data_IF_787717107596
#
_entry.id   IF_787717107596
#
_cell.length_a   1.000
_cell.length_b   1.000
_cell.length_c   1.000
_cell.angle_alpha   90.00
_cell.angle_beta   90.00
_cell.angle_gamma   90.00
#
_symmetry.space_group_name_H-M   'P 1'
#
loop_
_entity.id
_entity.type
_entity.pdbx_description
1 polymer ?
#
# COMPACT_ATOMS: atom_id res chain seq x y z
N UNK A 1 8.06 -22.25 67.48
CA UNK A 1 7.75 -23.24 67.77
C UNK A 1 6.10 -23.77 67.24
N UNK A 2 5.66 -24.59 66.43
CA UNK A 2 3.99 -25.45 66.71
C UNK A 2 2.57 -24.72 66.46
N UNK A 3 2.61 -24.37 65.45
CA UNK A 3 1.19 -25.46 65.27
C UNK A 3 0.04 -25.14 66.05
N UNK A 4 -1.19 -24.99 65.39
CA UNK A 4 -2.26 -26.19 64.71
C UNK A 4 -3.46 -25.24 64.49
N UNK A 5 -3.88 -24.89 63.17
CA UNK A 5 -5.05 -25.75 62.79
C UNK A 5 -6.49 -26.12 63.57
N UNK A 6 -8.06 -25.41 63.13
CA UNK A 6 -9.30 -26.27 62.80
C UNK A 6 -9.92 -25.41 61.88
N UNK A 7 -10.34 -25.58 60.81
CA UNK A 7 -11.88 -26.82 60.10
C UNK A 7 -12.83 -26.22 60.48
N UNK A 8 -14.55 -26.12 59.77
CA UNK A 8 -14.35 -26.39 58.59
C UNK A 8 -15.38 -25.98 58.10
N UNK A 9 -15.92 -26.47 56.44
CA UNK A 9 -17.15 -26.54 55.84
C UNK A 9 -17.35 -25.90 54.70
N UNK A 10 -17.07 -25.96 53.03
CA UNK A 10 -17.47 -27.48 52.73
C UNK A 10 -18.76 -27.40 52.00
N UNK A 11 -18.34 -27.45 50.16
CA UNK A 11 -18.96 -28.03 49.26
C UNK A 11 -19.17 -28.17 48.07
N UNK A 12 -18.48 -29.08 47.61
CA UNK A 12 -18.50 -30.21 46.45
C UNK A 12 -18.75 -29.12 44.74
N UNK A 13 -17.41 -29.39 44.17
CA UNK A 13 -17.45 -30.77 42.85
C UNK A 13 -18.64 -31.01 42.18
N UNK A 14 -18.44 -30.71 41.17
CA UNK A 14 -18.30 -31.31 39.78
C UNK A 14 -17.35 -31.60 38.79
N UNK A 15 -16.74 -32.66 38.53
CA UNK A 15 -15.74 -32.90 37.84
C UNK A 15 -16.53 -33.86 36.82
N UNK A 16 -15.84 -33.66 35.13
CA UNK A 16 -16.27 -34.89 34.18
C UNK A 16 -15.26 -34.34 32.98
N UNK A 17 -14.09 -35.57 33.26
CA UNK A 17 -13.18 -35.71 31.87
C UNK A 17 -13.82 -36.52 31.13
N UNK A 18 -13.66 -36.37 29.93
CA UNK A 18 -13.49 -37.13 28.49
C UNK A 18 -12.52 -35.99 27.68
N UNK A 19 -11.39 -37.19 27.57
CA UNK A 19 -10.69 -37.01 26.29
C UNK A 19 -11.13 -38.73 25.42
N UNK A 20 -11.14 -38.37 24.08
CA UNK A 20 -10.97 -39.48 23.30
C UNK A 20 -10.99 -39.07 21.53
N UNK A 21 -9.94 -39.42 20.97
CA UNK A 21 -9.66 -38.58 19.48
C UNK A 21 -10.00 -38.75 18.40
N UNK A 22 -10.28 -38.29 17.30
CA UNK A 22 -9.56 -38.48 16.36
C UNK A 22 -8.81 -37.35 15.17
N UNK A 23 -8.34 -38.14 14.54
CA UNK A 23 -7.12 -38.00 13.96
C UNK A 23 -8.03 -37.44 12.67
N UNK A 24 -8.41 -36.70 12.30
CA UNK A 24 -8.84 -35.94 11.05
C UNK A 24 -7.73 -35.10 10.09
N UNK A 25 -7.47 -36.23 9.18
CA UNK A 25 -6.44 -35.43 8.17
C UNK A 25 -7.74 -34.17 7.24
N UNK A 26 -7.85 -33.11 7.70
CA UNK A 26 -8.49 -32.26 6.56
C UNK A 26 -7.18 -31.13 5.78
N UNK A 27 -7.27 -31.98 4.78
CA UNK A 27 -6.55 -31.29 3.52
C UNK A 27 -7.18 -30.33 2.70
N UNK A 28 -7.69 -29.20 3.41
CA UNK A 28 -8.61 -28.02 3.07
C UNK A 28 -7.57 -27.37 2.45
N UNK A 29 -7.77 -27.40 1.00
CA UNK A 29 -7.42 -26.73 -0.05
C UNK A 29 -8.09 -25.42 0.23
N UNK A 30 -7.39 -24.53 0.50
CA UNK A 30 -7.89 -23.00 -0.05
C UNK A 30 -7.77 -23.04 -1.50
N UNK A 31 -9.08 -22.91 -1.86
CA UNK A 31 -9.19 -22.50 -3.21
C UNK A 31 -8.35 -20.99 -3.19
N UNK A 32 -7.75 -21.66 -3.91
CA UNK A 32 -6.47 -20.56 -4.81
C UNK A 32 -7.71 -20.10 -6.00
N UNK A 33 -8.17 -18.78 -6.08
CA UNK A 33 -8.70 -17.88 -6.94
C UNK A 33 -7.67 -17.49 -7.78
N UNK A 34 -7.05 -18.71 -8.59
CA UNK A 34 -6.70 -18.43 -9.88
C UNK A 34 -7.25 -17.62 -10.83
N UNK A 35 -6.29 -16.71 -10.34
CA UNK A 35 -7.02 -15.56 -11.49
C UNK A 35 -5.77 -15.95 -12.59
N UNK A 36 -6.19 -16.11 -13.97
CA UNK A 36 -5.12 -16.73 -15.42
C UNK A 36 -3.78 -15.46 -14.94
N UNK A 37 -3.32 -15.96 -15.55
CA UNK A 37 -1.52 -15.72 -15.41
C UNK A 37 -2.13 -14.29 -16.95
N UNK A 38 -2.10 -12.97 -16.41
CA UNK A 38 -1.95 -12.21 -17.00
C UNK A 38 -0.03 -12.40 -17.91
N UNK A 39 -0.32 -12.76 -18.85
CA UNK A 39 1.25 -13.11 -19.46
C UNK A 39 1.55 -11.56 -19.82
N UNK A 40 2.08 -10.76 -18.98
CA UNK A 40 2.90 -9.58 -19.47
C UNK A 40 3.76 -10.20 -20.52
N UNK A 41 3.81 -10.14 -21.65
CA UNK A 41 5.05 -9.78 -22.41
C UNK A 41 5.64 -8.56 -22.43
N UNK A 42 6.82 -8.90 -21.77
CA UNK A 42 7.94 -7.67 -21.45
C UNK A 42 8.41 -7.15 -23.23
N UNK A 43 7.43 -6.20 -24.02
CA UNK A 43 8.00 -5.46 -24.72
C UNK A 43 8.96 -4.72 -24.44
N UNK A 44 9.37 -4.21 -25.25
CA UNK A 44 10.98 -3.43 -25.45
C UNK A 44 10.37 -1.98 -25.35
N UNK A 45 11.39 -1.39 -23.97
CA UNK A 45 10.69 -0.26 -23.76
C UNK A 45 10.69 1.14 -24.61
N UNK A 46 9.39 1.35 -25.63
CA UNK A 46 9.56 2.44 -26.10
C UNK A 46 9.71 3.23 -25.45
N UNK A 47 10.49 4.08 -25.15
CA UNK A 47 10.35 5.82 -24.53
C UNK A 47 9.59 6.87 -25.58
N UNK A 48 8.37 6.45 -25.85
CA UNK A 48 7.32 7.10 -26.46
C UNK A 48 7.02 7.90 -25.53
N UNK A 49 6.99 9.25 -25.47
CA UNK A 49 6.27 9.88 -24.35
C UNK A 49 5.10 10.12 -24.98
N UNK A 50 3.48 9.20 -25.11
CA UNK A 50 2.39 9.55 -24.96
C UNK A 50 1.94 10.90 -24.50
N UNK A 51 1.54 11.49 -25.20
CA UNK A 51 1.48 13.10 -24.39
C UNK A 51 -0.30 12.61 -23.90
N UNK A 52 -0.48 11.82 -22.92
CA UNK A 52 -1.14 11.82 -21.83
C UNK A 52 -2.45 13.01 -22.08
N UNK A 53 -3.52 12.85 -22.24
CA UNK A 53 -4.50 13.95 -21.87
C UNK A 53 -4.57 14.63 -21.06
N UNK A 54 -5.07 15.63 -20.45
CA UNK A 54 -5.29 16.62 -19.55
C UNK A 54 -6.20 15.84 -18.66
N UNK A 55 -6.01 15.22 -17.90
CA UNK A 55 -6.82 14.53 -16.47
C UNK A 55 -6.72 15.65 -15.72
N UNK A 56 -8.18 15.96 -15.18
CA UNK A 56 -8.38 17.04 -14.40
C UNK A 56 -7.64 16.15 -13.05
N UNK A 57 -7.22 17.53 -12.21
CA UNK A 57 -6.14 17.44 -10.92
C UNK A 57 -7.58 18.00 -10.41
N UNK A 58 -7.20 17.91 -8.93
CA UNK A 58 -7.99 18.43 -7.03
C UNK A 58 -7.84 19.39 -7.65
N UNK A 59 -8.89 20.73 -6.82
CA UNK A 59 -8.51 22.02 -7.33
C UNK A 59 -8.14 22.51 -5.97
N UNK A 60 -7.28 22.03 -5.35
CA UNK A 60 -6.55 21.97 -4.13
C UNK A 60 -5.56 20.46 -3.08
N UNK A 61 -5.02 21.00 -2.79
CA UNK A 61 -3.97 20.05 -2.01
C UNK A 61 -3.88 20.42 -0.73
N UNK A 62 -4.88 19.54 -0.18
CA UNK A 62 -4.71 19.41 1.50
C UNK A 62 -3.77 18.72 1.50
N UNK A 63 -2.63 19.28 2.77
CA UNK A 63 -1.54 18.75 3.08
C UNK A 63 -1.80 17.84 4.28
N UNK A 64 -2.51 18.26 5.43
CA UNK A 64 -2.95 18.36 6.99
C UNK A 64 -3.60 16.81 6.60
N UNK A 65 -4.51 16.92 5.88
CA UNK A 65 -5.46 15.52 6.05
C UNK A 65 -4.58 14.25 5.66
N UNK A 66 -4.51 13.22 7.21
CA UNK A 66 -4.37 11.76 6.29
C UNK A 66 -4.76 10.88 7.68
N UNK A 67 -5.59 10.09 6.96
CA UNK A 67 -6.34 8.83 7.67
C UNK A 67 -5.21 7.74 8.20
N UNK A 68 -4.98 7.88 9.24
CA UNK A 68 -3.33 6.57 9.21
C UNK A 68 -4.59 5.60 9.98
N UNK A 69 -5.76 5.83 10.64
CA UNK A 69 -6.86 4.88 11.37
C UNK A 69 -7.60 3.74 11.04
N UNK A 70 -7.45 4.26 9.33
CA UNK A 70 -7.73 3.41 8.44
C UNK A 70 -6.64 2.48 7.61
N UNK A 71 -6.46 1.73 8.04
CA UNK A 71 -5.17 1.19 6.61
C UNK A 71 -5.93 0.42 5.80
N UNK A 72 -5.50 0.92 4.74
CA UNK A 72 -6.14 0.53 3.24
C UNK A 72 -4.81 -0.74 3.14
N UNK A 73 -5.96 -2.01 3.17
CA UNK A 73 -5.00 -3.01 2.96
C UNK A 73 -3.93 -3.02 1.63
N UNK A 74 -3.09 -3.38 1.40
CA UNK A 74 -1.79 -4.21 0.63
C UNK A 74 -1.31 -5.60 0.71
N UNK A 75 -1.51 -6.61 -0.54
CA UNK A 75 -0.65 -7.61 -1.09
C UNK A 75 0.15 -7.96 -1.61
N UNK A 76 0.99 -6.52 -1.68
CA UNK A 76 2.02 -6.58 -2.77
C UNK A 76 3.39 -7.30 -1.93
N UNK A 77 3.72 -7.95 -2.31
CA UNK A 77 4.58 -9.16 -1.84
C UNK A 77 6.08 -9.18 -2.94
N UNK A 78 7.31 -9.78 -2.31
CA UNK A 78 8.19 -9.83 -3.30
C UNK A 78 9.60 -9.68 -2.88
N UNK A 79 10.41 -9.74 -3.38
CA UNK A 79 11.60 -9.37 -2.93
C UNK A 79 12.53 -7.58 -3.94
N UNK A 80 13.05 -6.83 -3.09
CA UNK A 80 13.81 -5.61 -3.38
C UNK A 80 15.19 -6.15 -3.52
N UNK A 81 16.31 -5.33 -4.10
CA UNK A 81 17.26 -5.55 -3.64
C UNK A 81 18.28 -5.72 -2.25
N UNK A 82 17.37 -5.16 -1.58
CA UNK A 82 17.79 -4.85 0.14
C UNK A 82 16.95 -6.28 0.75
N UNK A 83 16.38 -6.99 -0.17
CA UNK A 83 16.23 -8.59 0.17
C UNK A 83 14.44 -8.48 0.23
N UNK A 84 13.63 -9.70 1.07
CA UNK A 84 12.37 -9.92 1.26
C UNK A 84 10.96 -8.46 1.73
N UNK A 85 10.31 -7.93 0.69
CA UNK A 85 9.34 -7.52 1.23
C UNK A 85 7.84 -7.56 1.06
N UNK A 86 7.39 -6.63 1.93
CA UNK A 86 5.58 -7.34 2.40
C UNK A 86 5.02 -5.95 2.53
N UNK A 87 4.82 -5.99 1.26
CA UNK A 87 3.71 -4.40 1.68
C UNK A 87 2.71 -4.57 2.02
N UNK A 88 2.24 -4.38 3.28
CA UNK A 88 0.80 -4.70 3.70
C UNK A 88 -0.16 -3.49 3.66
N UNK A 89 0.42 -2.38 3.35
CA UNK A 89 -0.52 -1.14 3.68
C UNK A 89 -0.33 -0.14 2.72
N UNK A 90 -1.00 0.29 2.20
CA UNK A 90 -0.37 1.59 1.11
C UNK A 90 -1.79 2.80 0.98
N UNK A 91 -0.65 3.84 1.27
CA UNK A 91 -1.53 5.21 0.81
C UNK A 91 -1.00 6.08 -0.34
N UNK A 92 -1.56 7.04 -1.02
CA UNK A 92 -1.14 8.06 -1.70
C UNK A 92 -1.17 9.49 -1.65
N UNK A 93 -0.43 10.31 -2.05
CA UNK A 93 -0.30 11.75 -1.95
C UNK A 93 -0.17 12.09 -3.28
N UNK A 94 -0.73 13.53 -3.41
CA UNK A 94 0.07 14.10 -4.96
C UNK A 94 1.32 14.93 -5.21
N UNK A 95 2.19 14.37 -6.38
CA UNK A 95 3.16 15.16 -6.79
C UNK A 95 3.05 16.67 -7.21
N UNK A 96 3.43 17.50 -6.59
CA UNK A 96 2.96 18.78 -7.24
C UNK A 96 3.96 19.52 -8.18
N UNK A 97 3.68 20.27 -8.89
CA UNK A 97 4.25 21.67 -9.58
C UNK A 97 3.99 22.75 -9.22
N UNK A 98 4.58 23.53 -8.67
CA UNK A 98 4.16 25.21 -8.43
C UNK A 98 2.94 25.32 -7.70
N UNK A 99 2.61 24.06 -6.92
CA UNK A 99 1.25 24.14 -5.97
C UNK A 99 0.40 22.70 -6.39
N UNK A 100 0.07 23.43 -8.07
CA UNK A 100 -0.39 22.32 -8.79
C UNK A 100 -0.33 21.06 -8.41
N UNK A 101 -1.69 19.95 -8.18
CA UNK A 101 -0.84 18.12 -8.51
C UNK A 101 -0.41 18.19 -9.68
N UNK A 102 0.18 17.07 -10.12
CA UNK A 102 0.83 16.05 -11.18
C UNK A 102 0.51 14.62 -11.29
N UNK A 103 0.95 14.52 -10.28
CA UNK A 103 -0.02 12.57 -10.54
C UNK A 103 -0.10 12.49 -9.51
N UNK A 104 -0.43 10.77 -8.62
CA UNK A 104 -0.60 10.80 -7.30
C UNK A 104 0.83 10.00 -7.59
N UNK A 105 1.50 10.05 -5.88
CA UNK A 105 2.27 9.34 -5.32
C UNK A 105 1.68 7.89 -4.66
N UNK A 106 1.83 6.93 -5.10
CA UNK A 106 1.44 5.62 -3.99
C UNK A 106 2.78 5.18 -3.34
N UNK A 107 2.76 4.77 -2.24
CA UNK A 107 3.94 4.46 -1.00
C UNK A 107 3.02 3.45 -0.29
N UNK A 108 3.60 2.27 -0.48
CA UNK A 108 3.68 1.20 0.19
C UNK A 108 4.82 0.86 1.28
N UNK A 109 3.74 0.03 2.65
CA UNK A 109 4.92 -0.06 3.88
C UNK A 109 4.57 -1.24 4.30
N UNK A 110 5.46 -1.81 5.23
CA UNK A 110 5.29 -3.31 5.72
C UNK A 110 4.79 -2.87 7.35
N UNK A 111 4.55 -1.46 7.75
CA UNK A 111 4.69 -1.15 9.32
C UNK A 111 3.70 0.41 8.84
N UNK A 112 2.37 0.31 9.40
CA UNK A 112 1.76 1.86 9.63
C UNK A 112 2.31 2.72 10.18
N UNK A 113 3.30 2.16 11.36
CA UNK A 113 4.27 3.03 12.44
C UNK A 113 5.39 3.89 11.75
N UNK A 114 5.42 3.63 10.35
CA UNK A 114 7.03 4.20 9.86
C UNK A 114 6.35 5.24 8.80
N UNK A 115 5.43 4.75 8.55
CA UNK A 115 4.52 6.32 7.77
C UNK A 115 4.49 7.38 8.88
N UNK A 116 3.66 6.76 10.12
CA UNK A 116 3.08 7.86 11.37
C UNK A 116 4.85 8.41 11.54
N UNK A 117 5.73 8.07 11.97
CA UNK A 117 7.27 8.52 12.36
C UNK A 117 7.21 9.35 11.10
N UNK A 118 7.20 9.58 10.00
CA UNK A 118 7.14 9.83 8.61
C UNK A 118 6.64 11.21 8.92
N UNK A 119 5.07 11.17 8.77
CA UNK A 119 4.05 12.07 8.42
C UNK A 119 4.22 13.11 10.07
N UNK A 120 4.95 12.70 11.20
CA UNK A 120 4.63 13.48 12.48
C UNK A 120 6.15 14.60 12.33
N UNK A 121 7.16 13.81 11.08
CA UNK A 121 8.56 15.03 11.33
C UNK A 121 7.94 15.82 9.74
N UNK A 122 7.14 15.00 8.80
CA UNK A 122 7.18 16.08 7.83
C UNK A 122 5.18 16.38 7.84
N UNK A 123 4.72 17.22 8.58
CA UNK A 123 3.25 17.00 8.92
C UNK A 123 2.51 17.88 7.29
N UNK A 124 3.29 19.05 6.48
CA UNK A 124 2.94 19.67 5.51
C UNK A 124 3.12 19.59 3.99
N UNK A 125 3.53 18.02 4.18
CA UNK A 125 3.76 17.55 2.49
C UNK A 125 5.01 16.85 3.30
N UNK A 126 5.96 16.14 2.16
CA UNK A 126 7.26 15.58 1.87
C UNK A 126 7.36 14.43 2.93
N UNK A 127 6.17 13.88 3.51
CA UNK A 127 6.71 12.64 4.69
C UNK A 127 7.01 11.48 3.53
N UNK A 128 8.23 11.03 3.87
CA UNK A 128 8.76 9.97 3.11
C UNK A 128 8.96 8.67 4.12
N UNK A 129 8.86 7.37 4.35
CA UNK A 129 8.76 6.45 5.07
C UNK A 129 9.75 5.39 4.32
N UNK A 130 10.59 5.08 5.77
CA UNK A 130 11.47 3.89 5.16
C UNK A 130 11.50 2.95 5.72
N UNK A 131 11.56 1.76 5.76
CA UNK A 131 11.43 1.38 4.33
C UNK A 131 10.38 1.45 3.57
N UNK A 132 9.93 2.25 2.06
CA UNK A 132 8.79 2.12 1.53
C UNK A 132 9.17 1.76 0.68
N UNK A 133 7.99 1.10 -0.39
CA UNK A 133 7.71 1.42 -2.21
C UNK A 133 7.07 2.48 -2.12
N UNK A 134 7.68 3.00 -3.04
CA UNK A 134 7.54 4.57 -3.85
C UNK A 134 7.00 4.72 -5.30
N UNK A 135 6.11 5.02 -5.71
CA UNK A 135 5.92 4.99 -7.20
C UNK A 135 5.36 6.65 -7.86
N UNK A 136 5.47 7.11 -9.16
CA UNK A 136 4.94 8.11 -9.45
C UNK A 136 4.41 7.55 -10.90
N UNK A 137 3.30 7.62 -11.18
CA UNK A 137 2.38 8.05 -12.61
C UNK A 137 2.55 9.08 -13.20
N UNK A 138 3.63 8.97 -13.57
CA UNK A 138 4.12 10.36 -14.62
C UNK A 138 3.58 9.49 -16.34
N UNK A 139 3.09 9.95 -17.09
CA UNK A 139 2.48 10.33 -18.53
C UNK A 139 1.72 8.51 -18.59
N UNK A 140 2.18 7.50 -17.77
CA UNK A 140 1.46 6.26 -17.62
C UNK A 140 -0.34 6.19 -17.84
N UNK A 141 -0.97 6.91 -17.55
CA UNK A 141 -2.19 6.59 -17.23
C UNK A 141 -3.05 7.88 -18.30
N UNK A 142 -3.37 7.36 -19.87
CA UNK A 142 -4.21 8.43 -20.54
C UNK A 142 -5.64 7.98 -20.33
N UNK A 143 -6.37 9.15 -19.51
CA UNK A 143 -7.93 8.41 -18.69
C UNK A 143 -8.62 9.27 -19.80
N UNK A 144 -9.63 8.15 -20.72
CA UNK A 144 -11.10 8.65 -20.67
C UNK A 144 -12.10 8.24 -19.48
N UNK A 145 -11.62 8.31 -18.03
CA UNK A 145 -11.92 7.79 -16.85
C UNK A 145 -11.24 7.56 -15.86
N UNK A 146 -10.49 8.88 -15.40
CA UNK A 146 -9.52 9.12 -14.16
C UNK A 146 -8.70 7.83 -13.56
N UNK A 147 -7.75 8.16 -14.30
CA UNK A 147 -6.44 6.91 -14.23
C UNK A 147 -6.74 5.83 -13.81
N UNK A 148 -8.29 5.16 -14.21
CA UNK A 148 -8.48 3.72 -14.64
C UNK A 148 -7.58 3.08 -15.44
N UNK A 149 -7.29 2.07 -15.58
CA UNK A 149 -6.10 1.09 -16.66
C UNK A 149 -4.78 1.15 -16.11
N UNK A 150 -4.11 0.52 -17.41
CA UNK A 150 -2.72 0.04 -17.38
C UNK A 150 -1.68 1.09 -17.69
N UNK A 151 -0.58 0.70 -17.15
CA UNK A 151 0.74 1.75 -17.46
C UNK A 151 2.08 1.40 -16.95
N UNK A 152 2.84 2.21 -17.21
CA UNK A 152 4.64 1.44 -16.74
C UNK A 152 4.54 2.43 -15.98
N UNK A 153 5.23 2.10 -14.92
CA UNK A 153 5.53 2.80 -13.37
C UNK A 153 7.41 2.43 -13.46
N UNK A 154 7.65 4.33 -12.82
CA UNK A 154 9.12 3.95 -12.28
C UNK A 154 9.11 3.65 -10.82
N UNK A 155 9.40 2.70 -10.24
CA UNK A 155 9.23 2.47 -8.50
C UNK A 155 10.49 2.79 -8.17
N UNK A 156 10.66 3.19 -7.15
CA UNK A 156 11.91 3.91 -5.93
C UNK A 156 11.70 2.46 -4.82
N UNK A 157 12.57 2.27 -4.23
CA UNK A 157 12.83 1.78 -2.58
C UNK A 157 13.52 2.57 -2.31
N UNK A 158 12.91 2.90 -1.07
CA UNK A 158 13.34 4.36 0.00
C UNK A 158 13.97 3.10 1.32
N UNK A 159 15.05 3.15 1.43
CA UNK A 159 15.73 3.10 2.45
C UNK A 159 16.41 4.23 2.91
N UNK A 160 17.22 3.97 4.41
CA UNK A 160 18.28 4.72 5.08
C UNK A 160 19.75 4.65 4.08
N UNK A 161 19.92 4.04 3.28
CA UNK A 161 20.88 3.09 2.70
C UNK A 161 20.91 4.02 0.94
N UNK A 162 21.59 3.90 0.17
CA UNK A 162 21.34 4.12 -1.17
C UNK A 162 20.04 3.76 -2.01
N UNK A 163 19.38 4.98 -2.53
CA UNK A 163 18.23 4.80 -3.45
C UNK A 163 18.11 3.78 -4.85
N UNK A 164 17.18 2.32 -4.80
CA UNK A 164 17.08 1.51 -5.69
C UNK A 164 16.20 2.28 -6.89
N UNK A 165 16.12 1.71 -7.84
CA UNK A 165 14.62 1.84 -8.60
C UNK A 165 14.49 1.11 -9.71
N UNK A 166 13.35 0.47 -10.38
CA UNK A 166 12.85 -0.33 -10.95
C UNK A 166 11.77 -0.14 -12.14
N UNK A 167 12.21 -0.30 -13.72
CA UNK A 167 10.65 -0.37 -14.03
C UNK A 167 9.44 -1.14 -13.68
N UNK A 168 8.25 -1.34 -13.77
CA UNK A 168 6.96 -1.87 -13.58
C UNK A 168 5.57 -1.89 -14.28
N UNK A 169 4.60 -2.38 -14.02
CA UNK A 169 3.61 -2.21 -14.55
C UNK A 169 2.54 -1.59 -13.72
N UNK A 170 1.46 -1.13 -13.51
CA UNK A 170 0.23 -0.94 -12.59
C UNK A 170 -0.53 -1.12 -13.65
N UNK A 171 -1.59 -1.36 -12.82
CA UNK A 171 -2.99 -1.81 -13.13
C UNK A 171 -3.79 -1.02 -12.16
N UNK A 172 -4.64 0.57 -12.77
CA UNK A 172 -5.72 0.46 -11.79
C UNK A 172 -7.01 0.59 -11.86
N UNK A 173 -7.86 -0.35 -11.17
CA UNK A 173 -9.02 -1.23 -11.45
C UNK A 173 -10.12 0.01 -11.43
N UNK A 174 -10.28 0.99 -10.10
CA UNK A 174 -11.13 2.10 -10.11
C UNK A 174 -10.61 3.00 -9.14
N UNK A 175 -11.14 4.28 -9.03
CA UNK A 175 -10.53 5.31 -8.48
C UNK A 175 -12.21 5.73 -7.60
N UNK A 176 -12.20 6.19 -6.53
CA UNK A 176 -13.24 6.88 -6.23
C UNK A 176 -12.68 8.57 -5.55
N UNK A 177 -13.44 9.70 -5.70
CA UNK A 177 -13.09 10.80 -6.04
C UNK A 177 -11.92 11.34 -5.66
N UNK A 178 -11.04 11.01 -6.46
CA UNK A 178 -9.78 11.32 -6.50
C UNK A 178 -9.70 12.65 -7.33
N UNK A 179 -9.86 13.28 -7.73
CA UNK A 179 -10.10 14.48 -8.25
C UNK A 179 -11.14 15.45 -7.28
N UNK A 180 -12.04 15.23 -6.68
CA UNK A 180 -12.94 16.17 -5.54
C UNK A 180 -12.20 16.99 -4.72
N UNK A 181 -12.59 17.92 -4.15
CA UNK A 181 -12.04 18.60 -3.06
C UNK A 181 -12.21 17.33 -1.87
N UNK A 182 -11.40 17.16 -1.02
CA UNK A 182 -11.07 16.20 -0.02
C UNK A 182 -11.99 16.01 1.01
N UNK A 183 -12.65 15.23 1.63
CA UNK A 183 -13.77 15.41 2.23
C UNK A 183 -13.29 14.00 3.04
N UNK A 184 -12.93 14.32 4.60
CA UNK A 184 -12.64 13.66 5.91
C UNK A 184 -13.56 12.87 5.85
N UNK A 185 -15.03 12.92 5.62
CA UNK A 185 -16.33 11.37 6.03
C UNK A 185 -16.35 10.31 4.92
N UNK A 186 -15.49 10.99 3.60
CA UNK A 186 -15.26 10.10 2.86
C UNK A 186 -14.35 10.72 1.42
N UNK A 187 -13.12 9.61 2.11
CA UNK A 187 -11.76 10.75 1.46
C UNK A 187 -11.80 9.65 0.30
N UNK A 188 -10.93 10.10 -0.47
CA UNK A 188 -10.20 10.32 -1.37
C UNK A 188 -9.83 8.13 -1.81
N UNK A 189 -9.66 7.93 -2.59
CA UNK A 189 -9.56 5.95 -2.84
C UNK A 189 -8.99 5.51 -4.04
N UNK A 190 -8.17 4.55 -4.61
CA UNK A 190 -7.79 3.84 -5.58
C UNK A 190 -7.41 2.46 -5.07
N UNK A 191 -7.76 1.80 -6.23
CA UNK A 191 -7.53 -0.15 -5.94
C UNK A 191 -6.77 -0.08 -7.48
N UNK A 192 -5.88 -0.83 -7.10
CA UNK A 192 -5.05 -1.29 -8.61
C UNK A 192 -4.47 -2.96 -8.10
N UNK A 193 -3.63 -3.28 -9.00
CA UNK A 193 -2.44 -4.38 -9.09
C UNK A 193 -0.80 -3.37 -9.49
N UNK A 194 0.10 -3.87 -8.64
CA UNK A 194 1.51 -3.36 -8.77
C UNK A 194 2.25 -4.76 -9.77
N UNK A 195 2.87 -4.86 -10.38
CA UNK A 195 4.07 -5.86 -10.79
C UNK A 195 5.43 -5.46 -11.12
N UNK A 196 6.36 -5.89 -10.82
CA UNK A 196 7.76 -5.14 -11.21
C UNK A 196 8.58 -6.68 -11.25
N UNK A 197 9.22 -6.74 -12.69
CA UNK A 197 9.89 -7.87 -12.86
C UNK A 197 11.22 -7.28 -13.49
N UNK A 198 12.30 -6.89 -12.18
CA UNK A 198 13.13 -6.13 -12.76
C UNK A 198 14.54 -6.50 -12.12
N UNK A 199 15.34 -7.17 -12.80
CA UNK A 199 16.99 -7.71 -12.07
C UNK A 199 16.51 -8.49 -10.73
N UNK A 200 16.70 -7.57 -10.10
CA UNK A 200 16.81 -7.88 -7.97
C UNK A 200 15.60 -7.80 -7.32
N UNK A 201 14.58 -7.35 -8.32
CA UNK A 201 13.10 -6.70 -8.47
C UNK A 201 12.02 -7.96 -8.71
N UNK A 202 11.37 -8.59 -7.73
CA UNK A 202 10.51 -9.86 -8.24
C UNK A 202 8.94 -9.15 -7.61
N UNK A 203 8.29 -8.32 -7.15
CA UNK A 203 7.04 -7.18 -6.65
C UNK A 203 6.11 -7.87 -7.49
N UNK A 204 5.03 -8.19 -6.61
CA UNK A 204 3.74 -8.39 -7.54
C UNK A 204 2.94 -7.89 -6.21
N UNK A 205 1.70 -7.67 -6.64
CA UNK A 205 -0.10 -7.77 -5.85
C UNK A 205 -1.15 -6.47 -5.53
N UNK A 206 -2.20 -6.66 -5.24
CA UNK A 206 -3.08 -5.96 -5.55
C UNK A 206 -2.69 -4.33 -3.93
N UNK A 207 -3.53 -3.46 -4.37
CA UNK A 207 -3.55 -2.39 -3.21
C UNK A 207 -4.80 -2.05 -3.34
N UNK A 208 -5.26 -1.55 -2.12
CA UNK A 208 -5.95 -0.37 -1.68
C UNK A 208 -5.77 0.95 -1.27
N UNK A 209 -5.47 2.08 -2.08
CA UNK A 209 -4.57 3.34 -1.12
C UNK A 209 -5.73 4.35 -0.93
N UNK A 210 -5.70 5.05 0.66
CA UNK A 210 -6.54 5.97 0.73
C UNK A 210 -5.83 7.22 0.70
N UNK A 211 -5.62 8.56 0.51
CA UNK A 211 -5.29 9.62 0.31
C UNK A 211 -4.43 9.70 1.86
N UNK A 212 -3.16 10.20 1.81
CA UNK A 212 -2.64 10.94 2.57
C UNK A 212 -1.64 12.23 2.19
N UNK A 213 -1.83 13.48 2.78
CA UNK A 213 -1.62 15.17 2.00
C UNK A 213 -0.27 15.14 2.91
N UNK A 214 0.15 14.54 3.63
CA UNK A 214 1.65 14.63 4.26
C UNK A 214 2.70 14.19 3.07
N UNK A 215 1.92 13.04 1.86
CA UNK A 215 3.24 12.70 1.36
C UNK A 215 2.76 13.01 0.07
N UNK A 216 2.26 14.49 -0.53
CA UNK A 216 2.24 14.80 -1.56
C UNK A 216 3.89 16.14 -1.19
N UNK A 217 4.38 16.14 -2.35
CA UNK A 217 5.30 16.53 -2.43
C UNK A 217 5.94 17.40 -3.70
N UNK A 218 6.35 18.78 -4.09
CA UNK A 218 6.97 19.54 -4.89
C UNK A 218 7.99 18.84 -5.67
N UNK A 219 7.79 18.10 -7.08
CA UNK A 219 8.75 18.21 -8.04
C UNK A 219 9.22 18.90 -8.41
N UNK A 220 10.56 19.01 -8.68
CA UNK A 220 11.52 20.50 -9.19
C UNK A 220 10.80 20.71 -10.42
N UNK A 221 10.07 21.96 -10.36
CA UNK A 221 9.74 22.30 -11.93
C UNK A 221 10.83 23.23 -12.15
N UNK A 222 11.86 23.19 -13.14
CA UNK A 222 12.46 24.14 -13.87
C UNK A 222 12.62 24.07 -15.41
#
# INVERSE_FOLDING_TARGET
GTTAVASDGGSTAADTTAALGSTGSDDGTRGSTTLPPTTFTSGPVDTDTESGGNTPMPDAVDYEFCELDWPQSASVVGTTPEGPFDGLFAWFGWLTCNGEGLSPTLVLVEDPADLAAAVAVSPSGDALPTPSIEWYLFGACSPSGGWVGEGNVTVYLRTEGPWHQASGQIEIFDTHRIFDVVDPADPPRMHGYLSIHDGEWNIEGEFTAAYCGPLSYPLGCE
#
